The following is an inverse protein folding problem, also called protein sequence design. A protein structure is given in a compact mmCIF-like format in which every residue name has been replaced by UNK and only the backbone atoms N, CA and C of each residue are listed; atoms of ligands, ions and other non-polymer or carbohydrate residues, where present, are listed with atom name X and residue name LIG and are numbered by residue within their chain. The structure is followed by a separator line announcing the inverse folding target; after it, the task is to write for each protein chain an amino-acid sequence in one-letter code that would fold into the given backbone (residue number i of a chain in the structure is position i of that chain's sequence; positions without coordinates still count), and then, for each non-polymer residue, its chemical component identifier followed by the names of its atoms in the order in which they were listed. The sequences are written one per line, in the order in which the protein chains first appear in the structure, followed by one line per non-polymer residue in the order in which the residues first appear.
data_IF_446686666119
#
_entry.id   IF_446686666119
#
_cell.length_a   1.000
_cell.length_b   1.000
_cell.length_c   1.000
_cell.angle_alpha   90.00
_cell.angle_beta   90.00
_cell.angle_gamma   90.00
#
_symmetry.space_group_name_H-M   'P 1'
#
loop_
_entity.id
_entity.type
_entity.pdbx_description
1 polymer ?
#
# COMPACT_ATOMS: atom_id res chain seq x y z
N UNK A 1 3.28 -13.74 9.76
CA UNK A 1 1.92 -14.26 9.10
C UNK A 1 2.14 -13.87 7.64
N UNK A 2 1.92 -14.61 7.00
CA UNK A 2 1.83 -13.80 5.42
C UNK A 2 0.54 -13.60 4.55
N UNK A 3 0.47 -12.42 3.64
CA UNK A 3 -0.16 -12.17 2.96
C UNK A 3 -0.68 -12.92 1.68
N UNK A 4 -2.44 -13.10 1.72
CA UNK A 4 -2.78 -14.46 0.89
C UNK A 4 -3.65 -13.59 -0.10
N UNK A 5 -3.75 -12.20 -0.21
CA UNK A 5 -4.71 -11.40 -0.70
C UNK A 5 -4.27 -10.00 -0.26
N UNK A 6 -4.21 -8.90 -1.76
CA UNK A 6 -4.41 -7.64 -1.20
C UNK A 6 -5.28 -6.75 -1.83
N UNK A 7 -5.81 -5.56 -1.25
CA UNK A 7 -6.93 -4.39 -2.21
C UNK A 7 -6.41 -3.54 -1.81
N UNK A 8 -6.09 -3.08 -3.23
CA UNK A 8 -5.44 -1.06 -3.42
C UNK A 8 -6.83 -0.52 -3.36
N UNK A 9 -7.22 0.56 -2.55
CA UNK A 9 -8.72 1.29 -2.45
C UNK A 9 -7.80 2.10 -3.69
N UNK A 10 -8.97 2.32 -4.58
CA UNK A 10 -9.10 3.67 -5.55
C UNK A 10 -9.44 5.29 -4.51
N UNK A 11 -8.42 6.16 -5.23
CA UNK A 11 -8.43 7.45 -5.35
C UNK A 11 -10.02 8.08 -4.74
N UNK A 12 -10.59 8.33 -3.66
CA UNK A 12 -11.76 8.75 -3.10
C UNK A 12 -12.06 9.79 -3.71
N UNK A 13 -11.33 10.29 -4.84
CA UNK A 13 -11.70 11.67 -5.33
C UNK A 13 -10.28 12.11 -6.29
N UNK A 14 -11.02 12.53 -7.45
CA UNK A 14 -9.25 13.06 -8.49
C UNK A 14 -8.36 13.81 -8.05
N UNK A 15 -8.84 14.58 -6.91
CA UNK A 15 -7.54 15.66 -6.30
C UNK A 15 -8.25 15.79 -5.17
N UNK A 16 -7.21 16.18 -4.14
CA UNK A 16 -7.08 16.11 -2.95
C UNK A 16 -7.55 17.70 -2.28
N UNK A 17 -8.36 18.12 -1.92
CA UNK A 17 -8.93 19.17 -1.42
C UNK A 17 -7.82 19.76 -0.52
N UNK A 18 -7.25 19.19 0.26
CA UNK A 18 -6.79 19.18 1.64
C UNK A 18 -5.71 18.08 1.69
N UNK A 19 -4.66 18.31 3.21
CA UNK A 19 -3.76 17.67 3.59
C UNK A 19 -4.21 15.97 4.62
N UNK A 20 -5.38 16.08 4.76
CA UNK A 20 -5.90 15.22 5.33
C UNK A 20 -6.96 14.34 4.78
N UNK A 21 -6.76 14.38 2.70
CA UNK A 21 -7.75 13.94 2.55
C UNK A 21 -7.28 12.20 2.45
N UNK A 22 -8.92 11.29 2.41
CA UNK A 22 -8.42 9.71 2.43
C UNK A 22 -7.70 9.77 0.87
N UNK A 23 -6.47 9.11 1.33
CA UNK A 23 -5.52 8.60 0.20
C UNK A 23 -5.97 7.27 -0.30
N UNK A 24 -5.21 6.53 -1.42
CA UNK A 24 -5.42 4.75 -1.44
C UNK A 24 -4.29 4.48 -0.55
N UNK A 25 -5.27 3.12 0.09
CA UNK A 25 -4.38 2.44 0.80
C UNK A 25 -4.65 1.07 0.63
N UNK A 26 -3.37 0.22 1.13
CA UNK A 26 -2.60 -1.29 0.87
C UNK A 26 -3.53 -1.88 2.19
N UNK A 27 -5.02 -2.56 1.34
CA UNK A 27 -5.32 -2.86 2.89
C UNK A 27 -4.94 -4.69 1.95
N UNK A 28 -4.24 -5.37 3.36
CA UNK A 28 -3.84 -6.70 3.22
C UNK A 28 -4.71 -7.78 4.31
N UNK A 29 -5.14 -9.31 3.10
CA UNK A 29 -5.58 -10.00 4.03
C UNK A 29 -4.27 -11.23 4.29
N UNK A 30 -4.65 -11.45 5.41
CA UNK A 30 -3.64 -12.46 5.85
C UNK A 30 -3.90 -13.85 5.83
N UNK A 31 -3.04 -14.79 6.13
CA UNK A 31 -3.58 -16.22 6.02
C UNK A 31 -4.38 -16.75 7.45
N UNK A 32 -4.52 -15.79 8.19
CA UNK A 32 -5.38 -16.16 9.41
C UNK A 32 -7.01 -15.62 9.13
N UNK A 33 -6.91 -15.24 8.04
CA UNK A 33 -8.20 -14.30 7.45
C UNK A 33 -8.77 -13.08 8.34
N UNK A 34 -7.27 -12.80 8.90
CA UNK A 34 -7.68 -11.22 9.12
C UNK A 34 -7.14 -10.37 8.05
N UNK A 35 -8.16 -8.96 7.72
CA UNK A 35 -7.60 -8.05 7.08
C UNK A 35 -6.95 -6.55 7.92
N UNK A 36 -6.01 -5.70 7.25
CA UNK A 36 -5.55 -4.50 7.77
C UNK A 36 -5.10 -3.79 6.81
N UNK A 37 -5.12 -2.41 7.31
CA UNK A 37 -4.38 -1.90 6.35
C UNK A 37 -3.31 -1.30 6.67
N UNK A 38 -2.42 -1.75 5.42
CA UNK A 38 -1.17 -1.55 6.05
C UNK A 38 -0.23 0.17 6.00
N UNK A 39 -0.62 0.29 4.95
CA UNK A 39 -0.11 1.83 4.93
C UNK A 39 -0.90 2.54 3.49
N UNK A 40 -0.95 4.29 3.69
CA UNK A 40 -1.34 4.76 2.60
C UNK A 40 0.01 5.28 1.60
N UNK A 41 -0.41 5.76 0.17
CA UNK A 41 0.61 6.10 -0.30
C UNK A 41 0.24 6.54 -1.77
N UNK A 42 0.90 8.18 -1.77
CA UNK A 42 0.63 8.87 -3.25
C UNK A 42 0.85 7.76 -4.62
N UNK A 43 -0.38 7.81 -5.10
CA UNK A 43 -0.22 7.00 -6.67
C UNK A 43 0.72 7.50 -7.56
N UNK A 44 0.54 9.11 -7.35
CA UNK A 44 1.34 9.90 -8.81
C UNK A 44 3.11 9.48 -8.62
N UNK A 45 3.42 9.29 -6.94
CA UNK A 45 4.99 8.93 -6.27
C UNK A 45 4.73 7.30 -6.75
N UNK A 46 3.91 6.53 -6.15
CA UNK A 46 4.12 5.38 -6.48
C UNK A 46 3.19 4.02 -6.24
N UNK A 47 3.59 3.35 -7.13
CA UNK A 47 2.24 1.94 -7.77
C UNK A 47 2.53 1.13 -7.11
N UNK A 48 1.59 0.28 -6.83
CA UNK A 48 2.10 -1.05 -6.10
C UNK A 48 0.92 -1.96 -7.26
N UNK A 49 1.11 -3.25 -7.38
CA UNK A 49 0.34 -4.35 -7.90
C UNK A 49 0.27 -5.59 -6.74
N UNK A 50 -1.12 -5.85 -6.30
CA UNK A 50 -1.28 -6.96 -5.28
C UNK A 50 -0.15 -8.40 -5.14
N UNK A 51 -0.20 -8.73 -6.65
CA UNK A 51 1.14 -9.76 -6.82
C UNK A 51 2.42 -9.33 -6.04
N UNK A 52 3.06 -8.06 -5.99
CA UNK A 52 4.01 -7.79 -5.46
C UNK A 52 4.28 -8.49 -3.44
N UNK A 53 2.91 -8.17 -3.14
CA UNK A 53 2.85 -8.54 -1.86
C UNK A 53 2.26 -9.80 -1.33
N UNK A 54 1.89 -11.11 -2.47
CA UNK A 54 1.35 -12.47 -2.02
C UNK A 54 2.74 -13.24 -1.70
N UNK A 55 2.77 -13.56 -0.57
CA UNK A 55 3.75 -14.63 0.40
C UNK A 55 4.71 -13.46 0.85
N UNK A 56 4.41 -12.35 1.21
CA UNK A 56 5.29 -11.67 2.13
C UNK A 56 3.89 -11.43 3.43
N UNK A 57 4.96 -10.77 4.44
CA UNK A 57 5.16 -10.14 5.64
C UNK A 57 4.52 -9.20 5.67
N UNK A 58 3.62 -8.75 6.65
CA UNK A 58 3.42 -6.87 7.33
C UNK A 58 4.79 -6.20 7.21
N UNK A 59 6.03 -6.33 7.46
CA UNK A 59 6.96 -6.03 7.84
C UNK A 59 8.05 -6.39 6.38
N UNK A 60 7.70 -6.75 5.65
CA UNK A 60 8.27 -6.60 4.28
C UNK A 60 7.49 -6.14 3.73
N UNK A 61 6.43 -6.14 3.60
CA UNK A 61 5.49 -5.04 2.76
C UNK A 61 5.66 -3.79 3.26
N UNK A 62 5.92 -3.50 4.35
CA UNK A 62 6.06 -2.10 4.84
C UNK A 62 7.67 -1.38 4.34
N UNK A 63 8.86 -2.60 4.14
CA UNK A 63 9.97 -2.42 3.46
C UNK A 63 9.88 -1.96 2.07
N UNK A 64 9.14 -2.90 1.30
CA UNK A 64 8.83 -2.65 -0.08
C UNK A 64 8.29 -1.41 -0.18
N UNK A 65 7.40 -0.90 0.98
CA UNK A 65 6.92 0.74 0.16
C UNK A 65 8.33 1.28 0.61
N UNK A 66 8.96 1.81 1.81
CA UNK A 66 9.88 2.06 1.89
C UNK A 66 10.77 2.38 0.98
N UNK A 67 11.03 0.98 0.67
CA UNK A 67 11.99 1.01 -0.90
C UNK A 67 11.64 2.12 -1.80
N UNK A 68 10.69 1.98 -2.41
CA UNK A 68 10.01 2.35 -3.96
C UNK A 68 9.68 3.99 -3.75
N UNK A 69 9.08 4.40 -1.66
CA UNK A 69 9.06 5.44 -1.80
C UNK A 69 10.26 6.45 -1.92
N UNK A 70 11.16 5.56 -1.61
CA UNK A 70 12.80 6.48 -1.23
C UNK A 70 13.58 6.63 -2.26
N UNK A 71 12.87 5.84 -3.48
CA UNK A 71 13.33 5.35 -4.84
C UNK A 71 13.09 6.47 -5.34
N UNK A 72 11.47 6.68 -5.78
CA UNK A 72 11.07 8.10 -5.90
C UNK A 72 11.98 9.15 -5.67
N UNK A 73 12.10 9.47 -4.45
CA UNK A 73 12.72 11.14 -3.69
C UNK A 73 13.96 10.90 -4.13
N UNK A 74 14.80 10.22 -4.82
CA UNK A 74 16.04 9.51 -4.89
C UNK A 74 16.24 9.96 -6.95
N UNK A 75 15.60 10.07 -7.68
CA UNK A 75 15.36 10.42 -9.26
C UNK A 75 15.41 11.85 -9.33
#
# INVERSE_FOLDING_TARGET
MKITNVTITPMPRPMPEGMFDPMPEVVATFEDGSTKSLFSFFPDEVSFRSSEFIGLTEEEAHSLFQQKDTAYLRS
#
